data_IF_190783484597
#
_entry.id   IF_190783484597
#
_cell.length_a   1.000
_cell.length_b   1.000
_cell.length_c   1.000
_cell.angle_alpha   90.00
_cell.angle_beta   90.00
_cell.angle_gamma   90.00
#
_symmetry.space_group_name_H-M   'P 1'
#
loop_
_entity.id
_entity.type
_entity.pdbx_description
1 polymer ?
#
# COMPACT_ATOMS: atom_id res chain seq x y z
N UNK A 1 35.73 -8.45 -2.97
CA UNK A 1 34.65 -8.26 -1.72
C UNK A 1 33.33 -7.30 -2.09
N UNK A 2 32.71 -7.84 -3.36
CA UNK A 2 32.10 -6.96 -3.98
C UNK A 2 30.52 -6.59 -3.22
N UNK A 3 30.16 -5.73 -2.10
CA UNK A 3 29.29 -5.65 -1.92
C UNK A 3 28.55 -4.91 -3.02
N UNK A 4 27.75 -5.27 -3.56
CA UNK A 4 27.03 -4.36 -4.61
C UNK A 4 26.13 -3.36 -4.05
N UNK A 5 26.48 -2.33 -3.90
CA UNK A 5 25.26 -1.04 -3.26
C UNK A 5 24.41 -1.23 -4.62
N UNK A 6 23.43 -2.25 -4.85
CA UNK A 6 22.22 -1.89 -5.01
C UNK A 6 21.76 -0.68 -4.46
N UNK A 7 21.86 0.33 -5.35
CA UNK A 7 21.62 1.65 -4.84
C UNK A 7 19.62 1.73 -4.73
N UNK A 8 19.69 2.09 -3.29
CA UNK A 8 18.09 2.01 -3.69
C UNK A 8 17.42 3.29 -4.11
N UNK A 9 16.59 2.81 -4.91
CA UNK A 9 15.66 3.33 -6.45
C UNK A 9 14.82 4.05 -5.88
N UNK A 10 14.33 4.62 -6.56
CA UNK A 10 13.21 6.10 -6.23
C UNK A 10 12.35 5.70 -5.49
N UNK A 11 11.10 4.24 -5.72
CA UNK A 11 10.36 3.94 -4.93
C UNK A 11 11.07 3.72 -3.47
N UNK A 12 11.66 2.58 -3.83
CA UNK A 12 12.24 1.93 -2.64
C UNK A 12 12.38 3.34 -1.48
N UNK A 13 13.34 4.18 -1.93
CA UNK A 13 13.48 5.33 -1.11
C UNK A 13 12.53 6.14 -0.75
N UNK A 14 11.39 6.46 -1.47
CA UNK A 14 10.13 6.48 -1.21
C UNK A 14 9.25 5.95 -0.16
N UNK A 15 9.28 4.78 -0.20
CA UNK A 15 8.55 3.64 0.71
C UNK A 15 9.14 3.73 1.99
N UNK A 16 10.35 3.70 2.12
CA UNK A 16 11.10 3.35 3.24
C UNK A 16 11.01 5.00 4.26
N UNK A 17 11.23 6.09 3.48
CA UNK A 17 10.73 7.38 3.97
C UNK A 17 9.43 7.51 4.52
N UNK A 18 8.21 6.99 3.56
CA UNK A 18 6.48 7.08 4.30
C UNK A 18 6.61 6.42 5.75
N UNK A 19 7.16 5.12 5.41
CA UNK A 19 7.25 4.27 6.40
C UNK A 19 7.44 4.50 7.78
N UNK A 20 8.67 5.81 7.70
CA UNK A 20 9.31 5.99 9.17
C UNK A 20 8.00 7.53 9.27
N UNK A 21 7.83 8.17 8.54
CA UNK A 21 6.63 9.00 8.70
C UNK A 21 5.56 9.05 9.49
N UNK A 22 4.72 7.50 8.98
CA UNK A 22 3.70 6.83 9.46
C UNK A 22 4.12 6.72 10.89
N UNK A 23 5.09 5.86 11.21
CA UNK A 23 5.55 5.21 12.76
C UNK A 23 6.23 6.85 13.49
N UNK A 24 5.97 7.92 12.81
CA UNK A 24 6.68 8.97 13.56
C UNK A 24 5.14 9.81 14.05
N UNK A 25 3.94 9.63 12.89
CA UNK A 25 2.75 9.41 13.24
C UNK A 25 2.28 8.92 14.46
N UNK A 26 2.40 7.71 14.66
CA UNK A 26 1.76 6.90 15.36
C UNK A 26 2.33 7.34 16.68
N UNK A 27 3.30 7.60 16.67
CA UNK A 27 3.26 7.34 18.31
C UNK A 27 2.92 8.76 19.01
N UNK A 28 2.29 9.38 18.26
CA UNK A 28 1.45 10.80 18.94
C UNK A 28 -0.14 10.14 19.03
N UNK A 29 -0.34 8.89 18.44
CA UNK A 29 -1.81 8.25 18.49
C UNK A 29 -2.26 7.76 19.78
N UNK A 30 -3.35 8.06 20.68
CA UNK A 30 -4.09 7.49 21.48
C UNK A 30 -4.28 5.90 21.76
N UNK A 31 -4.00 5.25 22.62
CA UNK A 31 -4.47 3.93 22.54
C UNK A 31 -5.22 2.94 21.56
N UNK A 32 -6.44 4.03 21.51
CA UNK A 32 -7.95 3.17 20.71
C UNK A 32 -8.07 3.80 19.55
N UNK A 33 -6.11 4.70 19.06
CA UNK A 33 -6.29 5.10 17.63
C UNK A 33 -5.35 4.47 16.75
N UNK A 34 -5.78 4.82 15.57
CA UNK A 34 -5.35 3.77 14.37
C UNK A 34 -4.70 4.96 13.41
N UNK A 35 -3.69 5.11 12.49
CA UNK A 35 -3.24 5.87 11.42
C UNK A 35 -3.69 5.13 10.60
N UNK A 36 -4.94 6.08 9.41
CA UNK A 36 -5.07 6.08 8.12
C UNK A 36 -4.82 6.91 6.84
N UNK A 37 -4.77 6.55 6.35
CA UNK A 37 -4.60 7.33 4.70
C UNK A 37 -5.74 8.37 3.93
N UNK A 38 -5.92 9.17 4.20
CA UNK A 38 -6.87 9.88 2.95
C UNK A 38 -6.31 10.03 1.74
N UNK A 39 -5.96 9.65 0.41
CA UNK A 39 -5.90 10.17 -0.47
C UNK A 39 -6.41 11.33 -1.03
N UNK A 40 -5.74 12.61 -1.11
CA UNK A 40 -6.52 14.03 -1.69
C UNK A 40 -6.72 13.99 -2.82
N UNK A 41 -6.52 12.97 -3.97
CA UNK A 41 -6.75 12.95 -5.19
C UNK A 41 -7.50 11.84 -6.12
N UNK A 42 -7.78 11.26 -4.54
CA UNK A 42 -8.78 9.39 -5.28
C UNK A 42 -10.04 9.59 -4.75
N UNK A 43 -10.35 9.70 -3.43
CA UNK A 43 -11.40 9.30 -2.82
C UNK A 43 -11.58 10.57 -1.69
N UNK A 44 -13.00 10.77 -1.02
CA UNK A 44 -13.18 11.53 -0.15
C UNK A 44 -13.52 9.97 1.22
N UNK A 45 -13.09 9.26 1.01
CA UNK A 45 -13.06 8.07 2.04
C UNK A 45 -11.52 7.85 2.39
N UNK A 46 -11.00 7.93 4.26
CA UNK A 46 -10.27 7.10 4.37
C UNK A 46 -10.10 5.76 4.37
N UNK A 47 -8.67 5.50 3.87
CA UNK A 47 -8.18 4.00 3.68
C UNK A 47 -7.68 3.57 5.07
N UNK A 48 -7.72 2.66 6.11
CA UNK A 48 -6.83 1.93 6.65
C UNK A 48 -5.41 1.26 6.03
N UNK A 49 -4.29 1.85 5.92
CA UNK A 49 -3.06 1.23 5.85
C UNK A 49 -2.81 0.54 7.08
N UNK A 50 -2.39 -0.72 6.15
CA UNK A 50 -1.78 -2.47 6.67
C UNK A 50 0.18 -2.59 6.62
N UNK A 51 -0.62 -2.33 5.07
CA UNK A 51 1.14 -2.47 4.37
C UNK A 51 1.52 -1.70 3.20
N UNK A 52 2.61 -1.12 2.78
CA UNK A 52 2.97 -0.31 2.08
C UNK A 52 4.12 -1.41 0.62
N UNK A 53 4.30 -1.52 -0.10
CA UNK A 53 5.03 -1.95 -1.05
C UNK A 53 5.18 -1.31 -2.19
N UNK A 54 6.36 -1.92 -2.47
CA UNK A 54 7.16 -0.36 -4.16
C UNK A 54 7.52 -1.92 -5.16
N UNK A 55 7.38 -1.16 -6.44
CA UNK A 55 7.71 -1.51 -7.44
C UNK A 55 8.89 -0.98 -8.03
N UNK A 56 9.90 -0.74 -8.61
CA UNK A 56 11.20 -0.05 -8.81
C UNK A 56 11.35 0.29 -10.41
N UNK A 57 11.59 1.19 -11.28
CA UNK A 57 11.79 2.55 -10.09
C UNK A 57 10.81 3.10 -9.34
N UNK A 58 9.02 3.39 -9.88
CA UNK A 58 8.59 3.97 -9.61
C UNK A 58 7.34 4.15 -9.19
N UNK A 59 6.82 2.75 -8.68
CA UNK A 59 5.24 2.15 -8.26
C UNK A 59 5.28 2.38 -6.92
N UNK A 60 4.15 2.79 -6.19
CA UNK A 60 4.03 2.54 -4.74
C UNK A 60 2.60 1.32 -4.24
N UNK A 61 2.66 0.50 -4.10
CA UNK A 61 1.71 -0.33 -3.87
C UNK A 61 0.81 -0.08 -2.04
N UNK A 62 -0.19 0.30 -2.07
CA UNK A 62 -0.61 0.22 -0.94
C UNK A 62 -1.61 -0.99 -0.34
N UNK A 63 -1.77 -1.69 0.58
CA UNK A 63 -2.72 -2.54 1.17
C UNK A 63 -3.23 -2.14 2.05
N UNK A 64 -4.72 -2.35 2.18
CA UNK A 64 -5.26 -1.85 3.76
C UNK A 64 -6.80 -2.06 3.09
N UNK A 65 -8.03 -1.42 4.32
CA UNK A 65 -9.28 -1.58 3.76
C UNK A 65 -10.05 -0.55 3.94
N UNK A 66 -11.17 -0.68 3.81
CA UNK A 66 -11.95 0.60 4.02
C UNK A 66 -12.91 0.46 5.52
N UNK A 67 -12.65 1.25 6.07
CA UNK A 67 -12.79 1.28 7.80
C UNK A 67 -14.65 0.89 7.64
N UNK A 68 -15.20 1.57 6.70
CA UNK A 68 -16.62 1.27 6.92
C UNK A 68 -17.44 -0.15 6.41
N UNK A 69 -17.03 -0.29 5.31
CA UNK A 69 -17.33 -1.80 4.50
C UNK A 69 -16.24 -2.85 4.72
N UNK A 70 -15.33 -2.61 5.32
CA UNK A 70 -14.38 -3.69 6.01
C UNK A 70 -13.26 -4.67 4.28
N UNK A 71 -14.40 -4.17 3.01
CA UNK A 71 -13.24 -4.60 2.15
C UNK A 71 -11.66 -4.49 1.98
N UNK A 72 -11.25 -5.39 1.24
CA UNK A 72 -9.98 -5.23 1.26
C UNK A 72 -9.00 -4.30 0.09
N UNK A 73 -8.55 -3.55 0.20
CA UNK A 73 -8.10 -2.78 -1.25
C UNK A 73 -6.34 -2.57 -1.33
N UNK A 74 -6.57 -2.87 -2.94
CA UNK A 74 -5.06 -2.96 -3.05
C UNK A 74 -5.35 -1.74 -4.41
N UNK A 75 -4.12 -0.81 -3.77
CA UNK A 75 -3.94 0.39 -4.43
C UNK A 75 -2.70 0.17 -5.09
N UNK A 76 -2.37 0.47 -6.47
CA UNK A 76 -1.00 1.21 -7.10
C UNK A 76 -0.64 2.28 -7.86
N UNK A 77 -0.06 3.16 -7.61
CA UNK A 77 0.60 4.44 -7.53
C UNK A 77 1.84 4.83 -8.17
N UNK A 78 1.81 5.63 -9.09
CA UNK A 78 3.52 6.09 -9.68
C UNK A 78 3.88 7.32 -8.57
N UNK A 79 4.65 7.48 -8.41
CA UNK A 79 5.84 7.93 -7.35
C UNK A 79 5.16 9.48 -7.51
N UNK A 80 5.41 9.80 -8.71
CA UNK A 80 4.75 11.34 -9.66
C UNK A 80 4.07 12.23 -9.06
N UNK A 81 2.81 11.02 -9.36
CA UNK A 81 1.14 11.45 -8.69
C UNK A 81 0.83 11.07 -7.26
N UNK A 82 2.32 10.79 -6.25
CA UNK A 82 1.57 10.02 -4.93
C UNK A 82 1.22 11.31 -3.99
N UNK A 83 0.48 11.28 -3.10
CA UNK A 83 0.35 12.31 -2.69
C UNK A 83 -0.72 11.92 -0.97
N UNK A 84 -0.27 11.73 -0.35
CA UNK A 84 -1.24 11.35 1.09
C UNK A 84 -1.52 12.27 2.00
N UNK A 85 -2.49 12.09 2.88
CA UNK A 85 -2.71 12.61 4.24
C UNK A 85 -3.05 11.76 5.65
N UNK A 86 -1.65 11.74 6.37
CA UNK A 86 -2.30 10.61 7.45
C UNK A 86 -3.57 11.71 8.35
N UNK A 87 -4.73 10.60 8.87
CA UNK A 87 -5.90 11.06 9.20
C UNK A 87 -5.69 10.00 10.83
N UNK A 88 -6.41 10.34 11.70
CA UNK A 88 -6.28 9.61 13.29
C UNK A 88 -7.62 9.12 13.20
N UNK A 89 -8.04 7.65 13.01
CA UNK A 89 -9.22 7.45 13.59
C UNK A 89 -9.50 6.28 14.79
N UNK A 90 -10.77 6.27 15.16
CA UNK A 90 -10.90 5.19 16.24
C UNK A 90 -10.40 4.04 15.41
N UNK A 91 -9.91 2.79 16.55
CA UNK A 91 -9.82 1.85 16.12
C UNK A 91 -11.29 1.18 15.99
N UNK A 92 -11.48 0.11 14.57
CA UNK A 92 -12.40 -0.79 14.65
C UNK A 92 -12.61 -1.53 15.43
N UNK A 93 -13.97 -2.09 16.06
CA UNK A 93 -14.15 -2.84 17.14
C UNK A 93 -14.23 -4.42 16.76
N UNK A 94 -13.75 -4.90 15.60
CA UNK A 94 -12.77 -6.04 15.01
C UNK A 94 -11.49 -5.69 13.89
N UNK A 95 -10.30 -5.60 14.91
CA UNK A 95 -8.97 -5.79 14.55
C UNK A 95 -9.09 -7.27 14.29
N UNK A 96 -9.60 -7.56 13.39
CA UNK A 96 -9.57 -9.79 12.63
C UNK A 96 -8.06 -9.33 12.27
N UNK A 97 -7.47 -10.15 12.40
CA UNK A 97 -6.03 -10.34 11.99
C UNK A 97 -6.31 -10.65 10.74
N UNK A 98 -4.71 -9.62 9.63
CA UNK A 98 -4.86 -10.07 8.42
C UNK A 98 -4.81 -11.17 7.75
N UNK A 99 -5.48 -11.70 7.10
CA UNK A 99 -4.71 -13.33 6.43
C UNK A 99 -3.47 -13.72 6.12
N UNK A 100 -2.88 -14.23 7.67
CA UNK A 100 -1.44 -14.68 6.68
C UNK A 100 -1.56 -15.07 5.04
N UNK A 101 -0.11 -14.58 4.52
CA UNK A 101 -0.04 -14.85 3.38
C UNK A 101 -0.26 -16.22 3.32
N UNK A 102 -1.10 -17.07 2.93
CA UNK A 102 -1.00 -18.31 2.34
C UNK A 102 -0.31 -18.35 1.29
N UNK A 103 1.36 -18.79 1.21
CA UNK A 103 1.86 -19.11 0.95
C UNK A 103 1.38 -20.19 -0.18
N UNK A 104 0.99 -20.27 -0.72
CA UNK A 104 0.70 -21.63 -1.98
C UNK A 104 -0.70 -22.31 -1.79
N UNK A 105 -1.58 -21.82 -2.72
CA UNK A 105 -2.47 -22.10 -3.69
C UNK A 105 -2.49 -21.83 -4.50
N UNK A 106 -2.06 -22.46 -5.92
CA UNK A 106 -2.16 -22.38 -7.12
C UNK A 106 -3.17 -21.56 -7.95
N UNK A 107 -1.99 -21.20 -8.51
CA UNK A 107 -2.58 -20.68 -10.46
C UNK A 107 -3.99 -21.24 -10.70
N UNK A 108 -5.17 -20.24 -10.59
CA UNK A 108 -6.64 -19.96 -11.32
C UNK A 108 -7.29 -18.70 -10.40
N UNK A 109 -7.75 -17.73 -11.16
CA UNK A 109 -8.07 -17.25 -12.46
C UNK A 109 -7.96 -16.02 -12.65
N UNK A 110 -7.13 -15.77 -14.29
CA UNK A 110 -7.32 -14.29 -14.54
C UNK A 110 -8.97 -13.26 -13.95
N UNK A 111 -8.66 -12.75 -13.01
CA UNK A 111 -9.53 -11.44 -12.78
C UNK A 111 -9.15 -10.21 -12.96
N UNK A 112 -9.02 -9.25 -13.97
CA UNK A 112 -9.00 -8.60 -14.71
C UNK A 112 -8.67 -8.50 -15.88
N UNK A 113 -9.65 -8.62 -16.73
CA UNK A 113 -9.84 -8.36 -18.22
C UNK A 113 -8.91 -7.89 -18.86
N UNK A 114 -7.43 -8.34 -19.04
CA UNK A 114 -6.19 -7.63 -20.22
C UNK A 114 -6.02 -9.08 -20.84
N UNK A 115 -6.06 -9.25 -22.40
CA UNK A 115 -5.57 -9.78 -22.83
C UNK A 115 -4.12 -8.67 -23.71
N UNK A 116 -3.23 -9.58 -23.21
CA UNK A 116 -1.87 -8.75 -23.64
C UNK A 116 -1.63 -9.46 -24.89
N UNK A 117 -1.88 -8.97 -26.12
CA UNK A 117 -1.60 -9.59 -27.21
C UNK A 117 -0.03 -9.01 -27.46
N UNK A 118 0.97 -10.48 -26.95
CA UNK A 118 2.46 -10.15 -27.16
C UNK A 118 2.84 -10.17 -28.94
N UNK A 119 1.57 -9.52 -29.67
CA UNK A 119 2.24 -9.49 -31.27
C UNK A 119 1.88 -8.24 -31.67
N UNK A 120 2.18 -7.44 -31.43
CA UNK A 120 2.61 -6.22 -32.56
C UNK A 120 3.56 -5.84 -32.48
N UNK A 121 4.90 -5.76 -32.28
CA UNK A 121 5.90 -4.86 -32.42
C UNK A 121 6.55 -4.86 -33.97
N UNK A 122 6.42 -3.29 -34.90
CA UNK A 122 6.70 -3.40 -36.36
C UNK A 122 8.10 -3.40 -36.47
#
# INVERSE_FOLDING_TARGET
MNHSLVGKTAAANMCERINKLIRNFEKSLAPDEVAAMSLASFSNRPIIIKRLGYWNPDLIVLYGFDPNTGEALKMIQHISQFTLCLITLKRPPDDEPLPEEEEDKKQSSRRIGFIINEEEQP
#
